data_IF_781830637466
#
_entry.id   IF_781830637466
#
_cell.length_a   1.000
_cell.length_b   1.000
_cell.length_c   1.000
_cell.angle_alpha   90.00
_cell.angle_beta   90.00
_cell.angle_gamma   90.00
#
_symmetry.space_group_name_H-M   'P 1'
#
loop_
_entity.id
_entity.type
_entity.pdbx_description
1 polymer ?
#
# COMPACT_ATOMS: atom_id res chain seq x y z
N UNK A 1 13.72 21.46 -1.98
CA UNK A 1 12.54 20.29 -1.83
C UNK A 1 11.93 20.15 -3.07
N UNK A 2 12.10 18.78 -3.19
CA UNK A 2 11.08 18.46 -4.59
C UNK A 2 9.23 18.47 -4.14
N UNK A 3 8.71 19.06 -5.46
CA UNK A 3 7.34 19.39 -5.05
C UNK A 3 6.79 18.43 -4.63
N UNK A 4 5.61 18.63 -3.59
CA UNK A 4 4.94 17.12 -3.22
C UNK A 4 3.65 17.30 -4.25
N UNK A 5 3.43 16.57 -5.14
CA UNK A 5 2.40 16.36 -6.41
C UNK A 5 1.47 15.60 -5.69
N UNK A 6 1.54 14.90 -4.78
CA UNK A 6 0.36 13.86 -4.27
C UNK A 6 -0.29 14.68 -3.20
N UNK A 7 0.57 15.76 -2.66
CA UNK A 7 -0.03 16.99 -1.49
C UNK A 7 -1.18 17.62 -2.40
N UNK A 8 -0.73 18.09 -3.33
CA UNK A 8 -1.56 18.81 -4.65
C UNK A 8 -3.15 18.76 -4.59
N UNK A 9 -2.78 16.98 -5.04
CA UNK A 9 -4.40 16.59 -5.42
C UNK A 9 -4.74 16.10 -4.46
N UNK A 10 -4.07 15.84 -3.33
CA UNK A 10 -4.89 15.17 -1.97
C UNK A 10 -6.50 15.35 -2.22
N UNK A 11 -7.08 16.76 -2.09
CA UNK A 11 -8.19 17.56 -1.64
C UNK A 11 -8.87 16.29 -2.77
N UNK A 12 -8.58 16.27 -4.11
CA UNK A 12 -9.62 15.10 -5.07
C UNK A 12 -9.50 13.48 -4.72
N UNK A 13 -8.34 13.14 -4.08
CA UNK A 13 -8.34 11.95 -3.71
C UNK A 13 -8.72 11.79 -2.18
N UNK A 14 -9.15 12.22 -1.19
CA UNK A 14 -10.45 12.95 -0.11
C UNK A 14 -11.80 12.21 -0.72
N UNK A 15 -11.92 12.98 -1.95
CA UNK A 15 -13.27 13.09 -2.08
C UNK A 15 -13.85 11.96 -3.35
N UNK A 16 -12.48 11.28 -3.70
CA UNK A 16 -12.45 9.81 -4.83
C UNK A 16 -12.89 8.88 -3.57
N UNK A 17 -14.53 8.18 -3.12
CA UNK A 17 -15.56 7.37 -3.52
C UNK A 17 -14.73 6.31 -2.21
N UNK A 18 -15.73 5.52 -1.79
CA UNK A 18 -15.39 4.36 -0.89
C UNK A 18 -14.55 3.37 -1.62
N UNK A 19 -13.58 2.66 -0.88
CA UNK A 19 -12.51 1.16 -1.33
C UNK A 19 -13.89 0.12 -1.76
N UNK A 20 -13.79 0.57 -3.13
CA UNK A 20 -13.83 -1.00 -4.09
C UNK A 20 -13.62 -2.57 -3.57
N UNK A 21 -12.45 -2.45 -2.98
CA UNK A 21 -11.98 -4.19 -3.01
C UNK A 21 -11.96 -4.16 -1.75
N UNK A 22 -13.03 -3.85 -0.61
CA UNK A 22 -12.78 -3.63 0.54
C UNK A 22 -13.09 -5.50 1.05
N UNK A 23 -14.26 -5.90 0.29
CA UNK A 23 -14.02 -8.17 0.66
C UNK A 23 -12.76 -8.39 0.09
N UNK A 24 -12.50 -8.12 -0.79
CA UNK A 24 -11.10 -8.89 -1.20
C UNK A 24 -10.13 -8.78 -0.12
N UNK A 25 -9.87 -7.47 -0.18
CA UNK A 25 -8.90 -6.71 1.25
C UNK A 25 -8.97 -7.48 2.45
N UNK A 26 -9.91 -7.63 3.17
CA UNK A 26 -10.39 -7.96 3.98
C UNK A 26 -9.74 -10.06 4.12
N UNK A 27 -10.05 -10.30 2.89
CA UNK A 27 -9.71 -12.26 2.82
C UNK A 27 -8.45 -12.40 2.26
N UNK A 28 -7.66 -11.34 1.50
CA UNK A 28 -6.32 -11.29 1.21
C UNK A 28 -5.24 -11.40 2.53
N UNK A 29 -6.01 -10.29 3.56
CA UNK A 29 -5.30 -9.57 4.66
C UNK A 29 -5.63 -10.66 5.34
N UNK A 30 -6.63 -11.76 5.63
CA UNK A 30 -6.60 -12.25 6.61
C UNK A 30 -7.56 -11.44 8.11
N UNK A 31 -8.38 -10.91 7.88
CA UNK A 31 -8.80 -9.66 8.56
C UNK A 31 -10.22 -9.97 8.78
N UNK A 32 -10.63 -10.05 10.03
CA UNK A 32 -10.20 -9.28 11.36
C UNK A 32 -8.82 -9.65 12.00
N UNK A 33 -8.21 -8.66 12.41
CA UNK A 33 -6.60 -8.73 13.33
C UNK A 33 -6.95 -7.85 14.55
N UNK A 34 -6.55 -8.87 16.04
CA UNK A 34 -6.71 -7.80 17.38
C UNK A 34 -5.35 -7.10 17.08
N UNK A 35 -3.82 -7.51 16.28
CA UNK A 35 -3.24 -6.69 16.19
C UNK A 35 -2.78 -5.61 15.37
N UNK A 36 -1.78 -5.27 14.88
CA UNK A 36 -1.74 -4.10 14.07
C UNK A 36 -1.35 -4.00 12.51
N UNK A 37 -2.02 -3.27 11.92
CA UNK A 37 -1.87 -2.78 10.61
C UNK A 37 -1.01 -2.23 10.24
N UNK A 38 -0.49 -1.94 9.07
CA UNK A 38 0.99 -0.53 8.51
C UNK A 38 0.23 -0.69 7.41
N UNK A 39 -0.65 0.61 7.21
CA UNK A 39 -0.70 1.16 5.39
C UNK A 39 0.07 1.77 4.96
N UNK A 40 1.06 0.86 4.42
CA UNK A 40 2.36 1.48 3.67
C UNK A 40 2.07 2.55 2.39
N UNK A 41 2.49 3.55 2.38
CA UNK A 41 1.67 4.34 1.13
C UNK A 41 0.01 4.52 1.20
N UNK A 42 -0.82 4.81 2.70
CA UNK A 42 -1.58 4.93 2.80
C UNK A 42 -2.57 6.30 2.41
N UNK A 43 -2.25 7.39 1.68
CA UNK A 43 -2.08 8.54 1.49
C UNK A 43 -2.89 8.86 2.54
N UNK A 44 -4.11 9.28 1.60
CA UNK A 44 -5.04 10.02 2.63
C UNK A 44 -5.89 9.18 3.99
N UNK A 45 -5.67 8.07 3.88
CA UNK A 45 -6.23 7.06 4.70
C UNK A 45 -7.60 6.51 4.30
N UNK A 46 -7.76 6.62 3.12
CA UNK A 46 -9.13 5.99 2.38
C UNK A 46 -9.07 4.51 2.75
N UNK A 47 -8.35 3.61 2.32
CA UNK A 47 -8.24 2.07 2.70
C UNK A 47 -8.43 2.32 4.22
N UNK A 48 -7.26 2.47 4.76
CA UNK A 48 -7.10 2.36 6.30
C UNK A 48 -8.19 2.74 6.82
N UNK A 49 -9.51 3.90 6.73
CA UNK A 49 -10.80 4.29 6.96
C UNK A 49 -11.41 3.12 6.59
N UNK A 50 -11.43 2.31 5.90
CA UNK A 50 -12.53 1.20 5.31
C UNK A 50 -11.97 0.02 5.90
N UNK A 51 -10.93 0.16 6.79
CA UNK A 51 -9.93 -0.68 7.47
C UNK A 51 -10.68 -1.15 9.28
N UNK A 52 -10.62 0.43 9.48
CA UNK A 52 -10.54 0.57 10.68
C UNK A 52 -10.66 0.25 12.37
N UNK A 53 -12.04 -0.76 11.82
CA UNK A 53 -13.12 -1.61 12.79
C UNK A 53 -12.89 -3.00 12.43
N UNK A 54 -11.93 -3.12 11.95
CA UNK A 54 -10.73 -4.60 11.36
C UNK A 54 -9.38 -5.12 11.88
N UNK A 55 -8.88 -4.28 12.44
CA UNK A 55 -7.79 -4.16 12.70
C UNK A 55 -7.53 -3.19 14.17
N UNK A 56 -6.93 -4.02 15.41
CA UNK A 56 -6.71 -3.45 16.51
C UNK A 56 -6.08 -2.27 17.19
N UNK A 57 -5.10 -1.94 15.81
CA UNK A 57 -4.28 -0.50 15.42
C UNK A 57 -4.16 -0.50 14.47
N UNK A 58 -4.31 1.02 13.70
CA UNK A 58 -3.96 1.57 12.07
C UNK A 58 -2.61 2.40 12.38
N UNK A 59 -1.51 1.53 11.62
CA UNK A 59 -0.62 2.77 10.97
C UNK A 59 -0.50 3.34 10.06
N UNK A 60 -0.60 3.95 9.48
CA UNK A 60 -0.42 4.61 8.08
C UNK A 60 0.57 5.50 7.72
N UNK A 61 1.56 5.02 6.85
CA UNK A 61 3.01 5.59 6.41
C UNK A 61 2.75 5.79 5.00
N UNK A 62 3.15 7.47 5.07
CA UNK A 62 3.38 8.35 3.79
C UNK A 62 4.33 9.00 3.89
N UNK A 63 4.84 9.43 2.23
CA UNK A 63 5.98 10.50 2.43
C UNK A 63 4.92 11.84 2.32
N UNK A 64 4.20 11.92 1.65
CA UNK A 64 3.48 13.31 1.52
C UNK A 64 2.85 14.10 2.76
N UNK A 65 2.88 14.72 3.58
CA UNK A 65 2.52 15.78 4.50
C UNK A 65 1.78 16.07 3.69
N UNK A 66 1.03 16.16 2.72
CA UNK A 66 -0.34 17.14 2.08
C UNK A 66 -1.27 15.94 2.11
N UNK A 67 -1.12 14.35 2.14
CA UNK A 67 -1.82 13.41 2.48
C UNK A 67 -2.21 12.95 3.83
N UNK A 68 -0.85 12.98 4.45
CA UNK A 68 -1.24 12.53 6.10
C UNK A 68 -2.39 13.97 7.14
N UNK A 69 -2.46 14.87 6.12
CA UNK A 69 -3.21 16.17 6.57
C UNK A 69 -4.46 15.28 6.73
N UNK A 70 -5.41 14.82 5.89
CA UNK A 70 -6.48 14.06 5.63
C UNK A 70 -6.42 13.10 6.25
N UNK A 71 -5.63 11.93 6.37
CA UNK A 71 -5.38 11.07 7.48
C UNK A 71 -5.55 11.40 8.86
N UNK A 72 -4.93 12.45 9.19
CA UNK A 72 -4.80 12.74 10.64
C UNK A 72 -6.01 13.38 11.30
N UNK A 73 -6.91 13.44 10.20
CA UNK A 73 -8.91 13.91 10.08
C UNK A 73 -9.30 12.75 11.41
N UNK A 74 -8.74 11.35 11.13
CA UNK A 74 -9.83 10.01 11.25
C UNK A 74 -8.87 9.77 12.85
N UNK A 75 -9.24 9.74 13.73
CA UNK A 75 -8.94 9.55 15.30
C UNK A 75 -8.90 7.86 15.55
N UNK A 76 -9.16 6.94 14.02
CA UNK A 76 -8.99 5.86 14.34
C UNK A 76 -7.01 5.20 13.60
N UNK A 77 -6.93 6.67 13.00
CA UNK A 77 -5.48 6.14 12.14
C UNK A 77 -4.44 6.94 13.02
N UNK A 78 -3.27 6.41 12.85
CA UNK A 78 -2.40 6.76 13.35
C UNK A 78 -1.01 7.27 11.84
N UNK A 79 -1.08 8.34 11.76
CA UNK A 79 -0.21 8.95 10.86
C UNK A 79 1.63 8.92 11.03
N UNK A 80 1.71 8.47 10.09
CA UNK A 80 3.67 8.77 10.28
C UNK A 80 4.04 9.23 8.83
N UNK A 81 4.85 10.78 8.80
CA UNK A 81 5.60 10.46 7.59
C UNK A 81 6.69 9.65 7.74
N UNK A 82 6.80 8.74 6.30
CA UNK A 82 8.03 7.81 6.22
C UNK A 82 7.67 7.10 4.65
N UNK A 83 9.13 7.34 4.21
CA UNK A 83 9.24 6.39 2.39
C UNK A 83 9.22 5.06 3.30
N UNK A 84 9.07 4.65 2.25
CA UNK A 84 8.41 2.82 2.60
C UNK A 84 9.71 2.10 2.44
N UNK A 85 10.81 2.68 1.79
CA UNK A 85 12.19 2.22 1.87
C UNK A 85 13.08 2.63 3.16
N UNK A 86 12.68 2.78 3.72
CA UNK A 86 13.06 3.30 5.19
C UNK A 86 11.62 3.58 6.39
N UNK A 87 11.19 2.45 6.69
CA UNK A 87 10.18 2.17 7.91
C UNK A 87 10.59 3.03 9.15
N UNK A 88 10.71 3.59 10.00
CA UNK A 88 10.74 3.91 11.02
C UNK A 88 10.27 3.27 12.10
N UNK A 89 9.88 2.34 12.19
CA UNK A 89 9.69 0.86 12.92
C UNK A 89 10.61 0.07 13.26
N UNK A 90 10.60 -0.88 14.46
CA UNK A 90 11.21 -1.56 14.79
C UNK A 90 11.16 -3.04 13.96
N UNK A 91 11.55 -3.82 13.84
CA UNK A 91 11.17 -5.15 13.23
C UNK A 91 10.72 -5.49 14.26
N UNK A 92 9.55 -6.62 13.39
CA UNK A 92 8.55 -7.42 13.76
C UNK A 92 7.66 -6.81 14.50
N UNK A 93 7.28 -5.84 14.40
CA UNK A 93 6.51 -4.71 14.79
C UNK A 93 4.38 -4.68 14.41
N UNK A 94 4.64 -5.58 13.38
CA UNK A 94 3.33 -5.55 13.06
C UNK A 94 2.80 -7.09 12.47
N UNK A 95 1.46 -6.71 12.57
CA UNK A 95 0.62 -8.06 12.07
C UNK A 95 0.28 -8.66 10.91
N UNK A 96 -0.22 -7.48 9.83
CA UNK A 96 -0.67 -7.26 8.87
C UNK A 96 0.13 -5.94 8.01
N UNK A 97 0.17 -5.87 7.10
CA UNK A 97 0.61 -4.76 6.39
C UNK A 97 0.29 -4.86 4.87
N UNK A 98 -0.41 -3.53 4.80
CA UNK A 98 -0.68 -3.39 3.06
C UNK A 98 -0.13 -2.47 2.23
N UNK A 99 -0.21 -2.32 1.08
CA UNK A 99 0.59 -1.69 0.26
C UNK A 99 -0.80 -1.15 -1.31
N UNK A 100 -1.76 -0.23 -1.11
CA UNK A 100 -2.86 -0.02 -2.18
C UNK A 100 -2.48 0.40 -2.71
N UNK A 101 -1.99 0.48 -4.45
CA UNK A 101 -1.90 1.82 -5.38
C UNK A 101 -1.06 2.59 -5.27
N UNK A 102 -0.14 1.93 -4.65
CA UNK A 102 1.23 2.68 -4.16
C UNK A 102 2.98 2.42 -4.69
N UNK A 103 2.74 0.61 -4.66
CA UNK A 103 4.42 0.48 -5.67
C UNK A 103 5.01 0.86 -6.37
N UNK A 104 3.73 0.93 -7.55
CA UNK A 104 4.62 1.49 -8.97
C UNK A 104 4.94 3.17 -8.68
N UNK A 105 4.78 3.96 -7.57
CA UNK A 105 5.06 5.48 -7.14
C UNK A 105 6.60 4.90 -6.32
N UNK A 106 6.91 3.83 -5.79
CA UNK A 106 8.00 3.59 -5.11
C UNK A 106 9.25 3.74 -6.06
N UNK A 107 10.53 4.07 -5.73
CA UNK A 107 12.09 4.48 -6.59
C UNK A 107 12.45 3.40 -6.32
N UNK A 108 12.93 2.82 -5.08
CA UNK A 108 13.57 1.45 -4.60
C UNK A 108 12.47 0.25 -4.14
N UNK A 109 11.78 -0.50 -5.03
CA UNK A 109 10.62 -1.06 -4.76
C UNK A 109 10.97 -2.36 -3.73
N UNK A 110 12.38 -2.69 -3.88
CA UNK A 110 12.88 -3.93 -3.44
C UNK A 110 13.54 -3.52 -2.08
N UNK A 111 13.74 -2.25 -1.76
CA UNK A 111 13.96 -1.97 -0.75
C UNK A 111 12.91 -1.37 0.07
N UNK A 112 11.95 -1.07 -0.56
CA UNK A 112 10.70 -1.23 0.51
C UNK A 112 10.17 -2.59 0.72
N UNK A 113 9.88 -3.29 -0.41
CA UNK A 113 9.54 -4.75 0.02
C UNK A 113 10.38 -5.49 1.10
N UNK A 114 12.13 -5.39 1.57
CA UNK A 114 12.61 -5.77 2.82
C UNK A 114 12.47 -4.97 3.81
N UNK A 115 11.94 -3.53 3.67
CA UNK A 115 11.78 -3.18 4.86
C UNK A 115 10.38 -3.48 5.46
N UNK A 116 8.93 -3.45 4.36
CA UNK A 116 7.60 -4.44 4.64
C UNK A 116 8.28 -5.73 5.15
N UNK A 117 9.25 -6.40 5.18
CA UNK A 117 9.31 -8.01 5.20
C UNK A 117 10.23 -7.95 6.69
N UNK A 118 11.08 -6.85 7.50
CA UNK A 118 11.30 -6.89 8.04
C UNK A 118 10.65 -6.47 9.58
N UNK A 119 9.41 -5.52 9.00
CA UNK A 119 8.61 -5.24 10.33
C UNK A 119 7.51 -5.80 10.64
N UNK A 120 7.56 -6.38 9.53
CA UNK A 120 6.04 -7.96 9.73
C UNK A 120 6.90 -9.06 10.54
N UNK A 121 5.89 -9.12 11.70
CA UNK A 121 6.13 -10.32 12.70
C UNK A 121 6.55 -11.81 11.98
N UNK A 122 7.03 -12.63 12.72
CA UNK A 122 6.82 -13.87 12.24
C UNK A 122 5.02 -13.98 12.22
N UNK A 123 4.82 -15.14 11.21
CA UNK A 123 3.25 -15.42 10.91
C UNK A 123 2.39 -14.11 11.07
N UNK A 124 3.37 -12.94 10.03
CA UNK A 124 2.26 -12.04 9.81
C UNK A 124 1.81 -12.08 8.51
N UNK A 125 1.29 -11.37 7.64
CA UNK A 125 0.75 -11.23 6.07
C UNK A 125 1.62 -9.98 5.57
N UNK A 126 1.52 -10.07 4.26
CA UNK A 126 1.60 -8.49 3.70
C UNK A 126 0.62 -8.43 2.08
N UNK A 127 -0.09 -7.69 2.13
CA UNK A 127 -0.77 -7.89 0.62
C UNK A 127 -0.33 -6.28 -0.16
N UNK A 128 0.09 -6.66 -1.22
CA UNK A 128 -0.05 -5.67 -2.03
C UNK A 128 -0.76 -5.50 -3.15
N UNK A 129 -1.77 -4.38 -3.59
CA UNK A 129 -2.63 -4.09 -4.35
C UNK A 129 -2.06 -3.24 -5.52
N UNK A 130 -2.22 -3.60 -6.70
CA UNK A 130 -1.91 -3.32 -7.75
C UNK A 130 -2.42 -3.10 -9.15
N UNK A 131 -2.76 -2.06 -9.89
CA UNK A 131 -3.19 -2.32 -10.88
C UNK A 131 -2.50 -3.70 -11.84
N UNK A 132 -3.17 -4.32 -12.37
CA UNK A 132 -2.55 -5.60 -12.94
C UNK A 132 -1.92 -5.02 -14.73
N UNK A 133 -0.72 -4.23 -14.99
CA UNK A 133 0.47 -4.11 -15.73
C UNK A 133 -0.14 -4.99 -17.39
N UNK A 134 -0.72 -6.41 -16.96
CA UNK A 134 -1.22 -7.47 -17.88
C UNK A 134 -2.21 -6.65 -18.75
N UNK A 135 -3.37 -5.87 -18.01
CA UNK A 135 -4.29 -5.64 -18.74
C UNK A 135 -4.31 -4.70 -19.50
N UNK A 136 -4.97 -4.40 -20.75
CA UNK A 136 -4.81 -3.70 -21.66
C UNK A 136 -5.36 -2.34 -21.67
N UNK A 137 -6.16 -1.83 -20.53
CA UNK A 137 -6.02 -0.53 -20.06
C UNK A 137 -5.46 0.26 -19.30
N UNK A 138 -5.02 -1.01 -18.43
CA UNK A 138 -3.03 -0.60 -17.22
C UNK A 138 -2.14 -0.26 -18.15
N UNK A 139 -2.13 -0.79 -19.46
CA UNK A 139 -0.69 -0.16 -19.88
C UNK A 139 -1.30 1.09 -20.11
N UNK A 140 -1.78 1.19 -20.77
CA UNK A 140 -2.77 2.95 -21.77
C UNK A 140 -2.55 3.83 -20.42
N UNK A 141 -2.71 3.54 -19.14
CA UNK A 141 -2.77 4.52 -17.59
C UNK A 141 -1.54 4.73 -17.24
N UNK A 142 -0.20 3.64 -17.60
CA UNK A 142 1.11 3.75 -17.65
C UNK A 142 2.13 4.34 -18.34
N UNK A 143 1.23 4.52 -19.52
CA UNK A 143 1.79 5.36 -20.49
C UNK A 143 1.51 6.94 -20.29
N UNK A 144 -0.03 6.98 -19.94
CA UNK A 144 -0.34 8.38 -19.84
C UNK A 144 0.44 9.12 -18.45
N UNK A 145 0.79 8.45 -17.28
CA UNK A 145 1.45 8.54 -16.16
C UNK A 145 3.39 8.95 -16.25
N UNK A 146 3.49 8.22 -17.25
CA UNK A 146 4.81 8.06 -17.77
C UNK A 146 5.09 9.60 -18.47
N UNK A 147 4.24 9.89 -19.65
CA UNK A 147 4.34 10.93 -20.51
C UNK A 147 3.40 12.28 -19.30
N UNK A 148 3.20 12.22 -17.93
CA UNK A 148 2.57 13.05 -17.24
C UNK A 148 3.84 13.68 -16.24
N UNK A 149 5.40 12.66 -16.34
CA UNK A 149 6.33 12.48 -15.49
C UNK A 149 5.87 11.69 -13.88
N UNK A 150 5.30 11.26 -13.89
CA UNK A 150 4.95 10.52 -12.61
C UNK A 150 5.74 9.58 -12.37
N UNK A 151 6.82 9.15 -13.03
CA UNK A 151 7.73 8.39 -12.75
C UNK A 151 7.48 7.12 -12.19
N UNK A 152 5.62 6.56 -12.53
CA UNK A 152 5.62 5.29 -12.00
C UNK A 152 6.14 4.05 -12.85
N UNK A 153 6.67 2.81 -12.11
CA UNK A 153 7.40 1.93 -12.25
C UNK A 153 6.15 0.33 -12.30
N UNK A 154 5.67 0.43 -12.96
CA UNK A 154 4.40 -0.93 -12.84
C UNK A 154 5.55 -2.33 -12.44
N UNK A 155 5.39 -3.20 -12.12
CA UNK A 155 5.76 -4.18 -11.85
C UNK A 155 4.38 -5.50 -12.43
N UNK A 156 4.67 -6.93 -12.83
CA UNK A 156 3.28 -7.68 -12.91
C UNK A 156 3.35 -8.07 -11.75
N UNK A 157 2.70 -8.90 -11.44
CA UNK A 157 2.65 -9.79 -10.06
C UNK A 157 3.60 -10.52 -9.46
N UNK A 158 4.02 -11.46 -10.63
CA UNK A 158 5.10 -12.18 -10.38
C UNK A 158 6.43 -11.44 -10.34
N UNK A 159 6.25 -10.35 -10.88
CA UNK A 159 7.77 -9.50 -10.63
C UNK A 159 7.42 -9.06 -9.06
N UNK A 160 6.59 -8.50 -8.45
CA UNK A 160 6.19 -7.83 -7.03
C UNK A 160 6.50 -9.71 -6.17
N UNK A 161 6.40 -10.53 -6.73
CA UNK A 161 6.39 -11.65 -5.68
C UNK A 161 7.58 -11.85 -5.38
N UNK A 162 8.52 -11.94 -7.08
CA UNK A 162 10.28 -12.10 -6.78
C UNK A 162 10.79 -11.10 -5.75
N UNK A 163 9.96 -9.96 -5.48
CA UNK A 163 10.54 -9.06 -4.06
C UNK A 163 10.95 -9.70 -2.59
N UNK A 164 9.96 -10.84 -2.69
CA UNK A 164 9.80 -11.30 -1.32
C UNK A 164 10.43 -13.12 -1.28
N UNK A 165 12.07 -13.13 -1.43
CA UNK A 165 12.52 -14.57 -1.63
C UNK A 165 12.17 -15.06 -0.51
N UNK A 166 11.98 -14.66 0.81
CA UNK A 166 11.76 -15.60 1.97
C UNK A 166 10.62 -15.86 2.26
N UNK A 167 9.52 -15.10 1.67
CA UNK A 167 7.99 -15.73 2.35
C UNK A 167 7.36 -16.62 1.43
N UNK A 168 5.95 -16.98 1.95
CA UNK A 168 5.19 -17.97 0.84
C UNK A 168 4.22 -17.19 0.13
N UNK A 169 4.80 -16.89 -1.14
CA UNK A 169 3.74 -15.77 -1.91
C UNK A 169 2.79 -16.21 -2.53
N UNK A 170 1.56 -15.87 -3.15
CA UNK A 170 0.64 -16.32 -3.89
C UNK A 170 -0.38 -14.68 -4.76
N UNK A 171 -1.09 -14.92 -5.72
CA UNK A 171 -1.51 -14.11 -6.56
C UNK A 171 -2.81 -14.47 -6.22
N UNK A 172 -3.91 -13.14 -6.77
CA UNK A 172 -5.57 -13.42 -6.06
C UNK A 172 -5.46 -12.43 -7.69
N UNK A 173 -5.80 -12.39 -8.73
CA UNK A 173 -6.08 -11.35 -9.45
C UNK A 173 -7.64 -11.35 -10.35
N UNK A 174 -8.79 -10.45 -10.40
CA UNK A 174 -9.86 -9.55 -10.28
C UNK A 174 -9.58 -9.01 -11.23
N UNK A 175 -10.78 -8.33 -12.34
CA UNK A 175 -10.56 -8.07 -13.45
C UNK A 175 -9.42 -6.95 -13.50
N UNK A 176 -8.91 -5.99 -13.71
CA UNK A 176 -7.77 -5.25 -13.54
C UNK A 176 -6.64 -4.79 -12.44
N UNK A 177 -6.80 -5.75 -11.39
CA UNK A 177 -6.55 -5.58 -10.05
C UNK A 177 -5.43 -7.02 -9.90
N UNK A 178 -4.61 -6.63 -8.98
CA UNK A 178 -3.96 -7.93 -8.74
C UNK A 178 -3.68 -7.91 -7.64
N UNK A 179 -3.95 -8.59 -6.29
CA UNK A 179 -2.94 -8.50 -4.56
C UNK A 179 -2.17 -9.76 -4.91
N UNK A 180 -0.94 -9.09 -4.35
CA UNK A 180 0.63 -9.91 -3.96
C UNK A 180 0.36 -10.56 -2.67
N UNK A 181 0.00 -11.48 -2.06
CA UNK A 181 -0.32 -11.95 -0.54
C UNK A 181 1.55 -12.91 -0.59
N UNK A 182 1.87 -12.32 1.03
CA UNK A 182 3.39 -12.40 1.21
C UNK A 182 2.72 -13.12 2.87
N UNK A 183 3.44 -14.16 2.75
CA UNK A 183 3.28 -14.72 4.33
C UNK A 183 4.81 -14.88 5.23
N UNK A 184 5.03 -14.35 6.22
CA UNK A 184 6.23 -14.45 6.98
C UNK A 184 5.89 -15.92 7.45
#
# INVERSE_FOLDING_TARGET
MPIDHFGVIAPLYHRIGTYSHFETMLQCADLPTTGRLLDAGGGTGRVSNALREHAGQIVLADVSMGMLRYAASSPALQPAAAISEKLPFQSDSFDRIIMVDALHHVIHQADSAREMWRVLKPGGRIVIEEPDIRAFGVKLIAIAEKLLLMRSHFLSPEKIEKLFTDGKTRVHAEDSTAWVIVEK
#
